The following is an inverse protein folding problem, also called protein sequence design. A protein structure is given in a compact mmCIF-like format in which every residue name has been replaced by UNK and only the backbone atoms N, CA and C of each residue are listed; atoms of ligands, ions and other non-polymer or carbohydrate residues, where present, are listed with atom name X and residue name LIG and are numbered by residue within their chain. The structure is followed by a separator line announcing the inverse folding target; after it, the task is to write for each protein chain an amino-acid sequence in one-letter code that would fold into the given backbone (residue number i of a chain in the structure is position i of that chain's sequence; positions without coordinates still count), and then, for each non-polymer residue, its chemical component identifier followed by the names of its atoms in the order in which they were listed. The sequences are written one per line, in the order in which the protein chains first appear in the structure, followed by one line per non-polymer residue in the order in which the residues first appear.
data_IF_653977475626
#
_entry.id   IF_653977475626
#
_cell.length_a   1.000
_cell.length_b   1.000
_cell.length_c   1.000
_cell.angle_alpha   90.00
_cell.angle_beta   90.00
_cell.angle_gamma   90.00
#
_symmetry.space_group_name_H-M   'P 1'
#
loop_
_entity.id
_entity.type
_entity.pdbx_description
1 polymer ?
#
# COMPACT_ATOMS: atom_id res chain seq x y z
N UNK A 1 9.10 -17.23 6.19
CA UNK A 1 8.28 -17.82 7.20
C UNK A 1 6.54 -17.59 5.49
N UNK A 2 6.14 -18.74 5.71
CA UNK A 2 5.22 -18.79 4.68
C UNK A 2 3.73 -18.57 5.56
N UNK A 3 3.34 -17.88 5.11
CA UNK A 3 1.88 -17.45 6.39
C UNK A 3 0.72 -18.37 5.76
N UNK A 4 -0.10 -19.36 6.37
CA UNK A 4 -1.22 -20.26 5.87
C UNK A 4 -2.32 -19.42 5.68
N UNK A 5 -2.63 -19.26 4.14
CA UNK A 5 -3.70 -18.47 3.66
C UNK A 5 -5.14 -19.44 4.18
N UNK A 6 -5.67 -19.17 5.13
CA UNK A 6 -6.61 -20.29 5.22
C UNK A 6 -7.91 -19.28 4.67
N UNK A 7 -8.76 -20.11 3.58
CA UNK A 7 -10.12 -19.12 3.21
C UNK A 7 -11.26 -19.14 3.99
N UNK A 8 -11.88 -18.10 4.50
CA UNK A 8 -12.54 -18.10 5.62
C UNK A 8 -14.30 -17.85 5.25
N UNK A 9 -14.48 -18.37 3.81
CA UNK A 9 -15.52 -18.76 2.65
C UNK A 9 -15.73 -19.94 2.08
N UNK A 10 -17.10 -19.90 1.57
CA UNK A 10 -18.08 -21.73 1.55
C UNK A 10 -18.57 -20.63 0.05
N UNK A 11 -18.97 -21.67 -0.76
CA UNK A 11 -19.46 -21.87 -1.83
C UNK A 11 -20.80 -21.22 -1.57
N UNK A 12 -21.83 -21.20 -0.41
CA UNK A 12 -22.74 -20.94 0.12
C UNK A 12 -23.01 -19.16 0.15
N UNK A 13 -22.37 -19.14 0.91
CA UNK A 13 -21.30 -17.89 1.29
C UNK A 13 -21.57 -16.58 0.03
N UNK A 14 -20.73 -17.47 -0.88
CA UNK A 14 -20.72 -16.59 -2.10
C UNK A 14 -21.59 -16.34 -3.28
N UNK A 15 -22.81 -17.38 -3.18
CA UNK A 15 -23.83 -17.38 -3.46
C UNK A 15 -25.00 -16.06 -3.28
N UNK A 16 -24.80 -16.61 -1.53
CA UNK A 16 -25.51 -15.10 -1.18
C UNK A 16 -25.50 -14.24 -1.22
N UNK A 17 -24.26 -14.19 -0.89
CA UNK A 17 -23.01 -12.81 -1.40
C UNK A 17 -23.92 -11.68 -3.28
N UNK A 18 -23.41 -12.68 -3.86
CA UNK A 18 -24.00 -12.22 -5.42
C UNK A 18 -25.24 -12.08 -5.68
N UNK A 19 -26.10 -13.48 -4.62
CA UNK A 19 -27.65 -12.47 -4.62
C UNK A 19 -27.81 -11.14 -3.64
N UNK A 20 -27.49 -10.97 -2.82
CA UNK A 20 -27.89 -9.75 -2.39
C UNK A 20 -27.47 -8.61 -2.58
N UNK A 21 -26.27 -8.42 -4.03
CA UNK A 21 -25.11 -7.73 -4.29
C UNK A 21 -26.46 -7.27 -5.69
N UNK A 22 -27.47 -8.26 -6.24
CA UNK A 22 -27.88 -7.95 -7.33
C UNK A 22 -27.09 -8.17 -8.90
N UNK A 23 -26.64 -9.31 -8.83
CA UNK A 23 -25.30 -9.62 -9.79
C UNK A 23 -26.10 -10.19 -10.79
N UNK A 24 -25.11 -10.14 -12.22
CA UNK A 24 -25.74 -11.04 -13.11
C UNK A 24 -25.23 -12.03 -12.74
N UNK A 25 -25.98 -13.11 -13.64
CA UNK A 25 -25.24 -14.53 -13.21
C UNK A 25 -23.85 -15.43 -13.92
N UNK A 26 -23.42 -14.58 -15.07
CA UNK A 26 -21.89 -14.51 -15.03
C UNK A 26 -21.38 -14.42 -14.26
N UNK A 27 -21.50 -13.14 -13.22
CA UNK A 27 -20.77 -13.01 -12.27
C UNK A 27 -20.71 -13.38 -11.37
N UNK A 28 -21.53 -14.30 -10.61
CA UNK A 28 -21.73 -15.24 -9.72
C UNK A 28 -21.02 -16.83 -10.20
N UNK A 29 -21.19 -17.17 -11.41
CA UNK A 29 -20.48 -18.17 -11.68
C UNK A 29 -18.78 -18.10 -11.78
N UNK A 30 -18.42 -17.08 -12.32
CA UNK A 30 -17.26 -16.48 -12.43
C UNK A 30 -16.54 -16.44 -11.08
N UNK A 31 -17.18 -15.76 -9.96
CA UNK A 31 -16.66 -16.21 -8.44
C UNK A 31 -16.67 -17.09 -8.24
N UNK A 32 -17.44 -18.23 -8.17
CA UNK A 32 -18.09 -19.52 -8.05
C UNK A 32 -16.49 -20.20 -8.29
N UNK A 33 -15.70 -19.97 -9.79
CA UNK A 33 -14.84 -20.39 -10.61
C UNK A 33 -13.77 -20.17 -9.70
N UNK A 34 -13.53 -18.78 -9.31
CA UNK A 34 -12.63 -18.25 -8.93
C UNK A 34 -12.04 -18.95 -7.10
N UNK A 35 -13.65 -19.40 -6.70
CA UNK A 35 -12.97 -19.90 -4.96
C UNK A 35 -12.50 -21.89 -5.71
N UNK A 36 -13.38 -21.90 -6.45
CA UNK A 36 -12.09 -23.68 -7.00
C UNK A 36 -11.02 -23.23 -7.48
N UNK A 37 -10.50 -22.56 -7.74
CA UNK A 37 -9.03 -22.21 -8.30
C UNK A 37 -8.27 -21.78 -7.53
N UNK A 38 -8.49 -20.87 -6.48
CA UNK A 38 -7.91 -20.32 -5.49
C UNK A 38 -6.78 -20.84 -4.56
N UNK A 39 -6.70 -22.28 -4.58
CA UNK A 39 -5.86 -23.34 -4.12
C UNK A 39 -4.53 -23.51 -5.37
N UNK A 40 -4.95 -23.49 -6.34
CA UNK A 40 -3.61 -23.42 -7.50
C UNK A 40 -3.32 -22.73 -8.40
N UNK A 41 -3.64 -21.58 -7.61
CA UNK A 41 -3.41 -20.23 -8.50
C UNK A 41 -1.95 -19.67 -8.04
N UNK A 42 -1.08 -19.95 -9.02
CA UNK A 42 0.31 -19.07 -8.70
C UNK A 42 0.05 -17.39 -8.31
N UNK A 43 1.16 -17.29 -7.94
CA UNK A 43 0.89 -15.62 -7.57
C UNK A 43 1.39 -14.84 -8.35
N UNK A 44 0.73 -14.08 -8.74
CA UNK A 44 0.89 -12.78 -10.15
C UNK A 44 2.17 -12.67 -9.96
N UNK A 45 3.07 -12.80 -10.84
CA UNK A 45 4.59 -12.23 -11.31
C UNK A 45 4.92 -10.80 -11.14
N UNK A 46 5.46 -10.18 -10.05
CA UNK A 46 5.21 -8.91 -10.22
C UNK A 46 5.93 -8.44 -11.46
N UNK A 47 5.44 -7.50 -12.49
CA UNK A 47 5.49 -6.09 -13.62
C UNK A 47 6.66 -5.77 -13.18
N UNK A 48 7.33 -6.02 -13.64
CA UNK A 48 8.56 -4.49 -13.95
C UNK A 48 8.44 -3.36 -13.68
N UNK A 49 8.09 -2.24 -13.06
CA UNK A 49 8.37 -1.08 -13.18
C UNK A 49 9.27 -0.55 -12.96
N UNK A 50 9.66 0.51 -14.20
CA UNK A 50 11.03 1.16 -14.39
C UNK A 50 10.71 2.70 -13.52
N UNK A 51 11.16 2.35 -12.62
CA UNK A 51 11.45 3.18 -10.97
C UNK A 51 12.42 4.29 -11.43
N UNK A 52 13.01 4.36 -12.48
CA UNK A 52 14.28 5.23 -12.82
C UNK A 52 14.28 6.90 -12.73
N UNK A 53 12.87 7.11 -12.87
CA UNK A 53 12.27 8.24 -13.23
C UNK A 53 11.58 8.77 -11.32
N UNK A 54 11.53 8.07 -10.38
CA UNK A 54 11.16 8.66 -9.27
C UNK A 54 12.45 8.98 -8.55
N UNK A 55 12.30 10.33 -8.15
CA UNK A 55 13.13 10.75 -7.41
C UNK A 55 12.94 10.22 -5.74
N UNK A 56 13.63 8.85 -5.20
CA UNK A 56 13.91 8.74 -3.70
C UNK A 56 14.60 9.57 -2.77
N UNK A 57 15.15 10.27 -3.57
CA UNK A 57 16.54 10.93 -2.79
C UNK A 57 15.98 12.50 -2.35
N UNK A 58 14.97 12.91 -2.93
CA UNK A 58 14.50 14.05 -2.23
C UNK A 58 13.73 14.57 -0.68
N UNK A 59 14.70 13.90 -0.13
CA UNK A 59 13.99 13.74 1.23
C UNK A 59 14.23 15.39 1.42
N UNK A 60 12.92 16.79 1.55
CA UNK A 60 12.90 17.45 1.78
C UNK A 60 12.78 17.64 3.43
N UNK A 61 13.50 17.24 4.27
CA UNK A 61 13.63 17.49 5.77
C UNK A 61 14.12 19.03 5.82
N UNK A 62 12.64 19.27 6.52
CA UNK A 62 12.66 21.05 6.94
C UNK A 62 13.47 21.34 8.25
N UNK A 63 14.91 21.26 8.12
CA UNK A 63 15.74 21.49 9.16
C UNK A 63 16.12 22.61 8.95
N UNK A 64 15.16 24.01 8.68
CA UNK A 64 15.88 25.09 8.51
C UNK A 64 15.50 25.99 9.63
N UNK A 65 15.05 25.62 10.69
CA UNK A 65 14.58 26.77 12.18
C UNK A 65 15.76 26.99 12.80
N UNK A 66 16.42 25.91 13.29
CA UNK A 66 17.61 25.55 14.13
C UNK A 66 19.02 25.77 14.15
N UNK A 67 19.22 26.50 12.45
CA UNK A 67 21.03 27.03 12.15
C UNK A 67 20.81 28.42 12.03
N UNK A 68 19.33 29.18 12.32
CA UNK A 68 19.08 30.92 12.41
C UNK A 68 19.07 31.48 13.47
N UNK A 69 18.76 30.23 14.54
CA UNK A 69 18.63 30.97 16.06
C UNK A 69 19.91 31.36 16.74
N UNK A 70 21.07 30.03 16.39
CA UNK A 70 22.07 30.20 16.79
C UNK A 70 23.29 31.34 16.85
N UNK A 71 23.25 31.40 15.08
CA UNK A 71 24.01 32.83 14.45
C UNK A 71 23.53 33.83 15.16
N UNK A 72 22.36 34.30 15.62
CA UNK A 72 21.89 35.57 16.10
C UNK A 72 22.44 35.65 17.39
N UNK A 73 22.10 34.68 18.24
CA UNK A 73 22.53 35.01 19.55
C UNK A 73 23.85 35.06 19.75
N UNK A 74 24.44 34.67 19.37
CA UNK A 74 26.18 34.50 19.24
C UNK A 74 26.92 36.08 18.20
N UNK A 75 25.76 36.25 17.49
CA UNK A 75 26.69 37.80 16.96
C UNK A 75 25.92 38.99 17.79
N UNK A 76 24.77 39.13 18.37
CA UNK A 76 24.62 39.93 19.38
C UNK A 76 25.38 39.85 20.57
N UNK A 77 26.30 38.77 21.16
CA UNK A 77 26.88 38.87 21.94
C UNK A 77 27.73 39.67 22.23
N UNK A 78 28.70 39.01 20.97
CA UNK A 78 29.86 40.00 20.27
C UNK A 78 29.79 41.29 20.22
N UNK A 79 29.03 41.85 20.09
CA UNK A 79 28.81 43.59 19.42
C UNK A 79 28.52 44.65 20.28
N UNK A 80 28.64 43.66 21.75
CA UNK A 80 28.53 44.46 22.99
C UNK A 80 29.67 44.34 24.28
N UNK A 81 30.80 43.91 23.36
CA UNK A 81 32.11 44.04 24.06
C UNK A 81 33.20 44.50 23.11
#
# INVERSE_FOLDING_TARGET
MTVETKLPYDQDYVRSFSDNKNEPEWMRDLRLQALDLVDGLEMPKPDKTNIKRWNFDDYNIMLMEIKSTHYMIFQMMFKCF
#
